data_IF_903672376676
#
_entry.id   IF_903672376676
#
_cell.length_a   1.000
_cell.length_b   1.000
_cell.length_c   1.000
_cell.angle_alpha   90.00
_cell.angle_beta   90.00
_cell.angle_gamma   90.00
#
_symmetry.space_group_name_H-M   'P 1'
#
loop_
_entity.id
_entity.type
_entity.pdbx_description
1 polymer ?
#
# COMPACT_ATOMS: atom_id res chain seq x y z
N UNK A 1 -5.08 8.10 5.11
CA UNK A 1 -4.02 6.95 5.15
C UNK A 1 -3.92 5.29 4.33
N UNK A 2 -4.81 4.91 4.49
CA UNK A 2 -5.60 3.41 4.24
C UNK A 2 -5.24 3.70 2.63
N UNK A 3 -5.90 4.48 2.04
CA UNK A 3 -6.24 4.62 0.62
C UNK A 3 -4.86 4.83 -0.05
N UNK A 4 -3.84 5.46 0.42
CA UNK A 4 -2.28 6.00 0.09
C UNK A 4 -1.30 4.53 0.32
N UNK A 5 -1.87 3.90 1.62
CA UNK A 5 -1.00 2.64 1.55
C UNK A 5 -1.47 1.58 0.23
N UNK A 6 -2.78 1.36 0.30
CA UNK A 6 -2.92 0.59 -0.93
C UNK A 6 -2.79 0.97 -1.93
N UNK A 7 -2.69 1.98 -2.76
CA UNK A 7 -2.13 2.68 -3.83
C UNK A 7 -1.02 2.51 -4.58
N UNK A 8 0.39 2.63 -3.37
CA UNK A 8 1.40 2.49 -3.52
C UNK A 8 2.03 0.83 -3.48
N UNK A 9 1.41 0.13 -2.49
CA UNK A 9 1.26 -1.27 -2.68
C UNK A 9 1.66 -1.43 -4.01
N UNK A 10 -0.06 -1.58 -4.85
CA UNK A 10 -0.45 -2.20 -5.75
C UNK A 10 0.72 -1.54 -6.73
N UNK A 11 0.84 0.06 -6.77
CA UNK A 11 1.90 0.99 -8.14
C UNK A 11 2.84 0.30 -7.45
N UNK A 12 4.21 -0.11 -6.95
CA UNK A 12 4.69 -0.58 -6.77
C UNK A 12 5.17 -2.35 -6.93
N UNK A 13 4.25 -3.16 -6.87
CA UNK A 13 3.96 -4.51 -7.51
C UNK A 13 3.75 -4.10 -8.85
N UNK A 14 3.29 -3.42 -9.36
CA UNK A 14 2.73 -3.56 -11.06
C UNK A 14 4.70 -3.12 -11.62
N UNK A 15 5.01 -1.93 -10.70
CA UNK A 15 6.19 -1.35 -11.54
C UNK A 15 7.27 -2.26 -11.45
N UNK A 16 7.32 -3.16 -10.23
CA UNK A 16 8.50 -4.27 -10.47
C UNK A 16 8.53 -5.41 -11.27
N UNK A 17 7.08 -6.26 -11.91
CA UNK A 17 6.66 -6.70 -12.52
C UNK A 17 6.93 -6.14 -14.11
N UNK A 18 6.53 -5.21 -14.49
CA UNK A 18 7.23 -4.34 -15.65
C UNK A 18 8.10 -4.15 -15.81
N UNK A 19 9.13 -4.16 -14.88
CA UNK A 19 10.31 -4.10 -14.74
C UNK A 19 11.07 -5.25 -14.99
N UNK A 20 9.79 -6.37 -15.19
CA UNK A 20 10.54 -7.97 -15.22
C UNK A 20 10.77 -8.72 -13.96
N UNK A 21 10.86 -8.29 -12.95
CA UNK A 21 10.60 -9.07 -11.66
C UNK A 21 9.60 -9.99 -11.61
N UNK A 22 9.63 -11.20 -11.40
CA UNK A 22 8.82 -12.28 -11.10
C UNK A 22 8.23 -11.72 -9.99
N UNK A 23 6.47 -12.28 -9.98
CA UNK A 23 5.28 -12.22 -9.43
C UNK A 23 5.59 -12.57 -7.79
N UNK A 24 6.29 -13.22 -7.54
CA UNK A 24 6.55 -13.50 -6.51
C UNK A 24 7.55 -12.53 -5.71
N UNK A 25 8.45 -12.19 -6.31
CA UNK A 25 9.39 -11.10 -5.58
C UNK A 25 8.65 -10.18 -5.27
N UNK A 26 8.41 -9.38 -6.56
CA UNK A 26 7.28 -8.49 -6.62
C UNK A 26 6.35 -8.50 -5.22
N UNK A 27 5.80 -9.49 -5.02
CA UNK A 27 4.63 -9.49 -3.99
C UNK A 27 5.30 -9.69 -2.63
N UNK A 28 6.43 -9.87 -2.42
CA UNK A 28 7.38 -10.00 -1.12
C UNK A 28 7.84 -8.35 -0.43
N UNK A 29 8.28 -7.37 -1.72
CA UNK A 29 8.82 -6.73 -1.65
C UNK A 29 7.75 -5.60 -1.64
N UNK A 30 6.42 -5.80 -1.75
CA UNK A 30 5.68 -4.71 -1.81
C UNK A 30 4.73 -4.65 -1.12
N UNK A 31 3.95 -6.21 -0.78
CA UNK A 31 2.86 -6.57 0.34
C UNK A 31 2.83 -7.19 1.75
N UNK A 32 4.13 -8.11 1.65
CA UNK A 32 4.49 -9.11 2.50
C UNK A 32 5.50 -8.00 3.32
N UNK A 33 5.97 -7.51 2.78
CA UNK A 33 7.08 -6.41 4.07
C UNK A 33 6.34 -5.82 4.62
N UNK A 34 5.36 -5.11 4.13
CA UNK A 34 4.43 -4.19 4.85
C UNK A 34 4.17 -3.66 6.76
N UNK A 35 3.89 -5.49 6.88
CA UNK A 35 3.77 -5.10 8.14
C UNK A 35 4.91 -5.50 9.39
N UNK A 36 6.05 -5.41 8.79
CA UNK A 36 7.71 -4.92 9.16
C UNK A 36 7.74 -3.80 8.81
N UNK A 37 7.93 -2.75 7.64
CA UNK A 37 8.30 -1.17 8.19
C UNK A 37 7.19 -0.91 9.00
N UNK A 38 5.28 -1.33 8.96
CA UNK A 38 4.26 -0.40 10.02
C UNK A 38 5.01 -0.83 11.31
N UNK A 39 5.72 -1.81 11.44
CA UNK A 39 6.32 -1.78 12.76
C UNK A 39 6.92 -1.08 13.23
N UNK A 40 7.98 -1.47 12.31
CA UNK A 40 9.52 -0.24 12.53
C UNK A 40 8.82 1.09 12.79
N UNK A 41 7.99 1.35 12.06
CA UNK A 41 7.25 2.76 12.13
C UNK A 41 6.95 3.05 13.07
N UNK A 42 6.18 2.05 13.61
CA UNK A 42 4.92 2.20 14.96
C UNK A 42 5.91 2.52 16.66
N UNK A 43 6.70 1.94 16.27
CA UNK A 43 7.79 1.63 17.45
C UNK A 43 9.17 2.37 17.20
N UNK A 44 9.82 2.87 16.59
CA UNK A 44 10.68 3.52 16.03
C UNK A 44 10.45 4.96 15.71
N UNK A 45 9.06 5.25 15.19
CA UNK A 45 8.66 6.33 14.73
C UNK A 45 10.37 6.68 13.07
N UNK A 46 9.73 7.65 12.36
CA UNK A 46 10.47 7.72 11.39
C UNK A 46 11.78 8.12 11.20
N UNK A 47 12.93 8.35 12.51
CA UNK A 47 13.80 8.88 12.24
C UNK A 47 14.62 7.37 13.06
N UNK A 48 14.50 7.11 13.89
CA UNK A 48 15.16 5.61 14.28
C UNK A 48 14.67 4.76 13.24
N UNK A 49 13.61 4.83 12.68
CA UNK A 49 13.77 3.45 11.35
C UNK A 49 14.69 3.38 10.73
N UNK A 50 14.80 4.23 10.15
CA UNK A 50 15.58 4.66 9.04
C UNK A 50 17.10 4.57 9.21
N UNK A 51 17.40 4.83 10.67
CA UNK A 51 19.11 4.11 11.22
C UNK A 51 18.88 2.20 11.34
N UNK A 52 17.94 1.72 10.92
CA UNK A 52 17.91 0.19 11.62
C UNK A 52 17.69 -0.41 9.82
N UNK A 53 17.45 0.20 9.10
CA UNK A 53 17.64 -0.10 7.17
C UNK A 53 19.08 0.03 6.85
N UNK A 54 19.36 -0.65 5.73
CA UNK A 54 20.35 -0.28 5.13
C UNK A 54 20.45 0.76 4.60
N UNK A 55 21.79 1.67 4.53
CA UNK A 55 22.26 3.08 4.05
C UNK A 55 21.90 2.95 2.58
N UNK A 56 21.92 2.49 1.81
CA UNK A 56 21.27 1.87 0.49
C UNK A 56 19.53 2.87 0.81
N UNK A 57 18.65 1.83 1.56
CA UNK A 57 17.56 1.98 1.75
C UNK A 57 17.17 3.34 2.36
N UNK A 58 17.89 4.06 3.35
CA UNK A 58 17.83 4.75 4.03
C UNK A 58 17.94 6.24 2.31
N UNK A 59 19.21 5.96 2.14
CA UNK A 59 19.18 6.90 0.64
C UNK A 59 17.62 7.25 0.17
N UNK A 60 17.80 6.19 -0.44
CA UNK A 60 16.35 5.84 -1.17
C UNK A 60 15.55 6.76 -0.87
N UNK A 61 14.80 5.82 0.25
CA UNK A 61 13.63 6.56 1.31
C UNK A 61 13.33 7.96 1.03
N UNK A 62 14.35 8.60 1.62
CA UNK A 62 14.77 10.36 1.22
C UNK A 62 14.97 10.98 0.12
N UNK A 63 15.23 10.41 -0.52
CA UNK A 63 15.16 10.70 -2.32
C UNK A 63 13.70 10.46 -2.84
N UNK A 64 13.13 9.53 -2.52
CA UNK A 64 11.49 9.07 -3.07
C UNK A 64 10.51 10.26 -1.77
N UNK A 65 10.79 10.02 -0.73
CA UNK A 65 9.96 10.42 0.36
C UNK A 65 9.69 12.12 -0.43
N UNK A 66 10.99 12.56 -0.67
CA UNK A 66 11.25 14.24 -1.02
C UNK A 66 10.15 14.63 -1.66
N UNK A 67 10.34 14.04 -3.24
CA UNK A 67 9.15 13.80 -4.41
C UNK A 67 8.29 14.02 -4.30
N UNK A 68 7.41 12.38 -3.71
CA UNK A 68 6.61 11.90 -3.64
C UNK A 68 5.56 12.99 -2.21
N UNK A 69 6.36 13.57 -1.25
CA UNK A 69 5.24 14.47 -0.81
C UNK A 69 4.74 16.03 -1.28
N UNK A 70 5.85 15.71 -2.21
CA UNK A 70 5.03 17.48 -3.29
C UNK A 70 3.89 17.00 -4.18
N UNK A 71 4.27 15.39 -4.78
CA UNK A 71 3.02 14.95 -5.31
C UNK A 71 1.61 14.63 -4.64
N UNK A 72 1.90 14.43 -3.78
CA UNK A 72 0.83 13.93 -2.27
C UNK A 72 0.32 15.34 -2.44
N UNK A 73 1.14 16.24 -2.11
CA UNK A 73 0.51 17.60 -1.30
C UNK A 73 -0.50 18.51 -2.48
N UNK A 74 0.16 18.19 -3.92
CA UNK A 74 -0.53 18.94 -4.76
C UNK A 74 -2.12 17.97 -5.06
N UNK A 75 -1.75 16.53 -4.73
CA UNK A 75 -3.34 15.80 -4.74
C UNK A 75 -4.32 16.63 -3.50
N UNK A 76 -3.89 16.39 -2.55
CA UNK A 76 -4.86 16.44 -1.04
C UNK A 76 -5.22 18.28 -1.02
N UNK A 77 -4.02 18.85 -1.41
CA UNK A 77 -4.76 19.89 -1.66
C UNK A 77 -6.23 20.31 -2.24
N UNK A 78 -6.46 19.49 -3.40
CA UNK A 78 -7.22 19.49 -4.65
C UNK A 78 -8.17 18.67 -4.21
N UNK A 79 -8.62 18.19 -2.44
CA UNK A 79 -9.75 17.20 -2.11
C UNK A 79 -11.02 18.32 -1.33
N UNK A 80 -11.94 18.26 -1.65
CA UNK A 80 -12.75 19.27 -1.08
C UNK A 80 -13.08 18.99 0.49
N UNK A 81 -13.38 19.43 0.82
CA UNK A 81 -13.34 19.32 2.77
C UNK A 81 -14.73 18.20 2.92
N UNK A 82 -15.88 18.18 2.09
CA UNK A 82 -16.39 17.10 1.95
C UNK A 82 -16.02 15.79 1.54
N UNK A 83 -14.85 15.87 1.00
CA UNK A 83 -13.85 14.52 0.80
C UNK A 83 -13.48 14.21 2.01
N UNK A 84 -13.42 14.44 2.88
CA UNK A 84 -11.97 14.50 4.02
C UNK A 84 -13.01 14.31 5.21
N UNK A 85 -14.15 13.38 5.45
CA UNK A 85 -14.60 12.19 6.43
C UNK A 85 -15.20 13.52 7.26
N UNK A 86 -16.06 14.63 6.84
CA UNK A 86 -17.11 15.14 7.10
C UNK A 86 -18.13 13.84 6.68
N UNK A 87 -19.18 13.79 8.18
CA UNK A 87 -20.18 12.64 7.55
C UNK A 87 -20.76 13.15 6.53
N UNK A 88 -21.18 12.03 5.38
CA UNK A 88 -21.69 12.49 3.79
C UNK A 88 -23.18 12.63 4.92
N UNK A 89 -24.03 13.50 4.13
CA UNK A 89 -25.43 13.84 4.32
C UNK A 89 -26.22 12.45 4.29
N UNK A 90 -26.81 12.13 5.74
CA UNK A 90 -27.79 10.94 5.55
C UNK A 90 -28.26 10.85 4.85
N UNK A 91 -28.38 11.00 3.51
CA UNK A 91 -29.33 11.06 2.42
C UNK A 91 -28.29 10.56 1.39
N UNK A 92 -26.91 10.78 1.26
CA UNK A 92 -26.10 9.95 0.29
C UNK A 92 -26.36 8.63 0.61
N UNK A 93 -27.07 7.83 -0.19
CA UNK A 93 -26.87 6.26 -0.43
C UNK A 93 -25.43 5.91 -0.83
N UNK A 94 -24.00 4.95 -0.71
CA UNK A 94 -23.08 4.59 -0.77
C UNK A 94 -23.38 3.60 -2.11
N UNK A 95 -22.83 4.41 -3.35
CA UNK A 95 -22.98 3.60 -4.88
C UNK A 95 -22.37 2.15 -4.75
N UNK A 96 -23.43 0.57 -4.23
CA UNK A 96 -23.17 -0.27 -4.10
C UNK A 96 -22.94 -1.05 -5.61
N UNK A 97 -23.21 -0.34 -6.94
CA UNK A 97 -22.34 -0.96 -7.48
C UNK A 97 -20.81 -0.64 -7.42
N UNK A 98 -20.55 0.41 -7.64
CA UNK A 98 -19.23 1.22 -7.92
C UNK A 98 -18.50 -0.08 -6.88
N UNK A 99 -18.66 -0.10 -5.43
CA UNK A 99 -18.29 -1.22 -4.83
C UNK A 99 -18.30 -2.23 -4.88
N UNK A 100 -18.81 -3.39 -5.75
CA UNK A 100 -18.91 -4.27 -6.41
C UNK A 100 -18.28 -4.33 -7.32
N UNK A 101 -17.77 -3.52 -8.19
CA UNK A 101 -16.94 -2.98 -9.48
C UNK A 101 -15.66 -3.24 -8.82
N UNK A 102 -15.43 -2.12 -7.73
CA UNK A 102 -14.15 -1.53 -7.39
C UNK A 102 -13.59 -3.28 -6.57
N UNK A 103 -14.15 -3.87 -5.74
CA UNK A 103 -13.97 -5.45 -5.11
C UNK A 103 -13.78 -6.57 -6.46
N UNK A 104 -14.13 -6.26 -7.12
CA UNK A 104 -14.23 -7.54 -8.33
C UNK A 104 -12.39 -7.15 -8.42
N UNK A 105 -12.94 -5.72 -9.32
CA UNK A 105 -11.32 -5.52 -9.07
C UNK A 105 -9.48 -5.86 -8.87
N UNK A 106 -10.09 -5.47 -7.60
CA UNK A 106 -8.70 -5.71 -6.19
C UNK A 106 -8.83 -7.23 -6.09
N UNK A 107 -10.02 -8.24 -6.20
CA UNK A 107 -10.26 -9.34 -6.57
C UNK A 107 -8.81 -10.05 -7.48
N UNK A 108 -9.47 -9.59 -8.27
CA UNK A 108 -8.82 -10.00 -9.65
C UNK A 108 -7.47 -9.49 -9.83
N UNK A 109 -7.05 -8.63 -8.91
CA UNK A 109 -5.39 -8.23 -9.26
C UNK A 109 -4.27 -9.31 -8.98
N UNK A 110 -3.24 -9.16 -9.91
CA UNK A 110 -2.20 -10.02 -9.57
C UNK A 110 -1.61 -10.49 -8.51
N UNK A 111 -1.80 -9.19 -7.51
CA UNK A 111 -1.07 -9.33 -6.11
C UNK A 111 -1.89 -9.83 -5.16
N UNK A 112 -3.43 -10.06 -5.68
CA UNK A 112 -3.83 -10.79 -4.63
C UNK A 112 -3.78 -12.30 -4.82
N UNK A 113 -3.89 -12.56 -6.00
CA UNK A 113 -4.02 -14.54 -6.56
C UNK A 113 -2.13 -14.81 -6.29
N UNK A 114 -1.37 -14.11 -6.43
CA UNK A 114 0.30 -14.22 -5.75
C UNK A 114 0.30 -14.65 -4.63
N UNK A 115 -0.46 -14.16 -3.81
CA UNK A 115 -0.53 -13.33 -2.37
C UNK A 115 -1.22 -14.65 -1.58
N UNK A 116 -2.61 -15.16 -2.56
CA UNK A 116 -3.29 -16.19 -1.90
C UNK A 116 -2.25 -17.82 -1.99
N UNK A 117 -1.34 -17.73 -3.27
CA UNK A 117 -0.77 -18.81 -3.13
C UNK A 117 0.49 -19.35 -2.56
N UNK A 118 1.21 -18.08 -2.40
CA UNK A 118 2.13 -17.84 -1.30
C UNK A 118 1.73 -17.80 0.20
N UNK A 119 0.65 -17.46 0.57
CA UNK A 119 0.39 -17.81 2.01
C UNK A 119 -0.31 -19.35 2.29
N UNK A 120 -0.89 -20.02 1.21
CA UNK A 120 -0.96 -21.72 1.41
C UNK A 120 0.04 -22.27 2.23
N UNK A 121 1.29 -22.05 1.70
CA UNK A 121 2.47 -22.26 1.42
C UNK A 121 3.17 -21.70 2.74
N UNK A 122 3.33 -20.67 3.38
CA UNK A 122 3.50 -20.13 4.87
C UNK A 122 2.92 -20.64 6.01
N UNK A 123 3.67 -21.32 6.61
CA UNK A 123 2.81 -22.08 7.94
C UNK A 123 2.62 -20.90 9.19
N UNK A 124 3.31 -19.94 9.27
CA UNK A 124 3.06 -18.32 10.01
C UNK A 124 1.38 -18.02 9.81
N UNK A 125 1.57 -18.21 8.57
CA UNK A 125 0.11 -17.25 7.74
C UNK A 125 -1.34 -18.31 7.73
N UNK A 126 -1.02 -19.31 8.07
CA UNK A 126 -1.78 -20.24 8.23
C UNK A 126 -3.27 -20.15 8.65
N UNK A 127 -2.88 -19.41 10.19
CA UNK A 127 -3.76 -19.13 11.44
C UNK A 127 -4.07 -17.67 11.31
N UNK A 128 -3.91 -16.92 9.64
CA UNK A 128 -4.77 -15.73 10.05
C UNK A 128 -5.66 -15.66 9.72
N UNK A 129 -6.05 -16.54 8.47
CA UNK A 129 -7.21 -16.80 7.85
C UNK A 129 -8.10 -17.41 8.05
#
# INVERSE_FOLDING_TARGET
MIAFIKSVIELAFETMVEAGIIDESAYYESLHELPLIANLVARKKLYEMNSIISDTAEYGCYLFANEAKHLLKNYVSKLSLSSLGIKPNINEEIDKDLLKKINFEINNHPIEKIGLELRKSMTAMKNLF
#
